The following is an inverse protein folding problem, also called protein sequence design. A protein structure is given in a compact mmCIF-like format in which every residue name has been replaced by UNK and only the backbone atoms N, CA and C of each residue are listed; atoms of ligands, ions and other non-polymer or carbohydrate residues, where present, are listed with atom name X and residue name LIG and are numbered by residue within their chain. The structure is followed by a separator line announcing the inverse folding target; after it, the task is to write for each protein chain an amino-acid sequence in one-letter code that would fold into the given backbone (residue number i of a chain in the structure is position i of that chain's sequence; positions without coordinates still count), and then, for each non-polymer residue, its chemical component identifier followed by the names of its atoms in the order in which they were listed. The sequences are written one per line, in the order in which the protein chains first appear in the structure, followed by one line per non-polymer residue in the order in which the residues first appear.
data_IF_943543167071
#
_entry.id   IF_943543167071
#
_cell.length_a   1.000
_cell.length_b   1.000
_cell.length_c   1.000
_cell.angle_alpha   90.00
_cell.angle_beta   90.00
_cell.angle_gamma   90.00
#
_symmetry.space_group_name_H-M   'P 1'
#
loop_
_entity.id
_entity.type
_entity.pdbx_description
1 polymer ?
#
# COMPACT_ATOMS: atom_id res chain seq x y z
N UNK A 1 -23.32 21.32 -1.35
CA UNK A 1 -22.25 20.06 -1.36
C UNK A 1 -22.23 19.45 -2.71
N UNK A 2 -23.28 19.36 -3.26
CA UNK A 2 -23.01 18.29 -4.76
C UNK A 2 -21.79 19.41 -5.76
N UNK A 3 -21.51 20.30 -6.21
CA UNK A 3 -21.19 20.90 -6.74
C UNK A 3 -19.53 21.16 -6.60
N UNK A 4 -19.11 20.54 -5.29
CA UNK A 4 -17.56 20.52 -4.77
C UNK A 4 -17.17 19.41 -5.16
N UNK A 5 -17.60 18.46 -5.35
CA UNK A 5 -16.89 17.04 -5.30
C UNK A 5 -16.71 16.79 -6.41
N UNK A 6 -17.48 17.21 -7.85
CA UNK A 6 -17.61 17.32 -9.08
C UNK A 6 -16.24 17.79 -9.76
N UNK A 7 -15.11 18.61 -8.97
CA UNK A 7 -14.42 19.00 -9.14
C UNK A 7 -12.40 18.35 -9.52
N UNK A 8 -12.90 17.23 -8.54
CA UNK A 8 -11.76 16.12 -8.55
C UNK A 8 -12.15 14.26 -8.85
N UNK A 9 -13.00 15.01 -10.40
CA UNK A 9 -13.52 13.39 -10.92
C UNK A 9 -12.20 13.34 -12.04
N UNK A 10 -11.47 12.03 -12.08
CA UNK A 10 -11.07 11.66 -13.17
C UNK A 10 -11.94 11.22 -14.36
N UNK A 11 -11.45 11.37 -15.51
CA UNK A 11 -12.10 11.15 -16.98
C UNK A 11 -13.23 10.43 -17.23
N UNK A 12 -12.79 9.09 -16.57
CA UNK A 12 -13.12 7.59 -16.70
C UNK A 12 -14.21 7.73 -15.42
N UNK A 13 -14.66 8.56 -14.35
CA UNK A 13 -15.55 8.80 -13.29
C UNK A 13 -16.55 9.54 -13.99
N UNK A 14 -16.21 11.07 -14.58
CA UNK A 14 -16.91 11.91 -15.34
C UNK A 14 -17.58 11.01 -17.00
N UNK A 15 -17.53 9.94 -17.10
CA UNK A 15 -18.06 9.76 -18.10
C UNK A 15 -18.77 8.66 -18.10
N UNK A 16 -18.52 7.62 -16.72
CA UNK A 16 -19.27 6.83 -16.60
C UNK A 16 -20.82 7.70 -16.10
N UNK A 17 -20.38 8.42 -15.00
CA UNK A 17 -21.46 9.45 -14.85
C UNK A 17 -22.74 10.23 -15.96
N UNK A 18 -21.97 10.63 -16.82
CA UNK A 18 -22.43 11.13 -18.28
C UNK A 18 -23.34 9.97 -18.54
N UNK A 19 -22.78 8.67 -18.74
CA UNK A 19 -23.30 7.30 -18.86
C UNK A 19 -24.48 7.07 -18.65
N UNK A 20 -24.84 6.82 -17.35
CA UNK A 20 -25.76 7.17 -16.21
C UNK A 20 -26.99 8.15 -16.56
N UNK A 21 -26.57 8.96 -16.66
CA UNK A 21 -27.50 10.42 -17.19
C UNK A 21 -28.03 9.91 -18.35
N UNK A 22 -27.57 9.42 -19.37
CA UNK A 22 -28.30 8.85 -20.71
C UNK A 22 -29.21 7.86 -20.47
N UNK A 23 -28.64 6.33 -19.86
CA UNK A 23 -29.68 5.84 -19.38
C UNK A 23 -30.71 5.85 -18.92
N UNK A 24 -30.37 6.69 -18.47
CA UNK A 24 -31.72 7.53 -16.61
C UNK A 24 -32.83 8.09 -18.34
N UNK A 25 -32.40 8.79 -19.13
CA UNK A 25 -33.20 9.41 -20.20
C UNK A 25 -33.65 8.43 -21.01
N UNK A 26 -33.14 7.82 -21.29
CA UNK A 26 -33.67 7.10 -22.02
C UNK A 26 -34.86 5.74 -21.48
N UNK A 27 -34.39 5.49 -20.51
CA UNK A 27 -35.43 4.38 -19.63
C UNK A 27 -36.99 5.80 -19.70
N UNK A 28 -36.20 6.75 -18.97
CA UNK A 28 -38.05 7.67 -18.96
C UNK A 28 -38.65 7.65 -20.47
N UNK A 29 -37.42 8.31 -21.49
CA UNK A 29 -38.29 8.39 -22.54
C UNK A 29 -38.99 6.96 -23.27
N UNK A 30 -37.97 5.85 -23.63
CA UNK A 30 -38.96 4.69 -23.93
C UNK A 30 -40.03 3.60 -23.63
N UNK A 31 -39.41 3.70 -21.89
CA UNK A 31 -40.23 2.74 -21.13
C UNK A 31 -40.92 3.44 -20.08
N UNK A 32 -41.09 4.35 -20.26
CA UNK A 32 -42.60 4.86 -18.79
C UNK A 32 -41.76 5.45 -17.77
N UNK A 33 -40.79 4.89 -17.18
CA UNK A 33 -39.95 5.44 -16.00
C UNK A 33 -39.71 6.30 -15.46
N UNK A 34 -41.25 7.35 -15.38
CA UNK A 34 -41.07 8.50 -14.70
C UNK A 34 -41.11 8.80 -13.61
N UNK A 35 -41.07 8.22 -12.51
CA UNK A 35 -40.35 7.73 -11.30
C UNK A 35 -39.01 8.27 -11.32
N UNK A 36 -38.30 7.76 -11.86
CA UNK A 36 -37.01 8.17 -11.99
C UNK A 36 -36.26 9.62 -12.08
N UNK A 37 -37.63 10.13 -12.24
CA UNK A 37 -37.59 11.98 -12.21
C UNK A 37 -37.72 12.78 -11.54
N UNK A 38 -38.36 11.69 -10.15
CA UNK A 38 -38.90 12.26 -8.52
C UNK A 38 -37.46 12.00 -7.98
N UNK A 39 -37.01 12.96 -7.13
CA UNK A 39 -36.59 13.19 -6.06
C UNK A 39 -37.01 11.59 -4.66
N UNK A 40 -35.83 10.89 -4.18
CA UNK A 40 -35.55 10.12 -3.65
C UNK A 40 -36.14 10.57 -2.39
N UNK A 41 -37.16 9.98 -0.97
CA UNK A 41 -37.59 10.43 0.09
C UNK A 41 -36.26 9.88 0.62
N UNK A 42 -36.25 10.96 2.04
CA UNK A 42 -35.13 12.06 2.97
C UNK A 42 -34.23 10.18 3.60
N UNK A 43 -35.79 9.16 3.65
CA UNK A 43 -35.12 8.15 4.38
C UNK A 43 -34.85 6.96 3.77
N UNK A 44 -35.16 6.80 2.10
CA UNK A 44 -33.85 6.28 1.44
C UNK A 44 -33.22 6.77 0.86
N UNK A 45 -32.59 7.78 0.62
CA UNK A 45 -31.56 8.26 0.24
C UNK A 45 -30.19 7.90 1.75
N UNK A 46 -30.60 8.50 3.07
CA UNK A 46 -29.98 8.19 4.08
C UNK A 46 -29.77 6.56 4.06
N UNK A 47 -30.64 5.93 4.13
CA UNK A 47 -30.35 4.07 3.54
C UNK A 47 -29.25 3.81 2.78
N UNK A 48 -29.57 4.04 1.66
CA UNK A 48 -28.88 4.24 0.72
C UNK A 48 -27.30 5.03 0.63
N UNK A 49 -26.99 5.86 0.92
CA UNK A 49 -25.69 6.52 1.93
C UNK A 49 -24.93 5.55 2.75
N UNK A 50 -25.94 5.32 3.65
CA UNK A 50 -25.62 4.46 4.85
C UNK A 50 -24.83 2.76 4.27
N UNK A 51 -25.56 2.33 3.54
CA UNK A 51 -25.35 1.17 2.92
C UNK A 51 -24.06 1.35 2.18
N UNK A 52 -24.25 2.15 0.68
CA UNK A 52 -23.06 2.74 0.18
C UNK A 52 -21.80 2.54 0.85
N UNK A 53 -21.34 3.41 1.96
CA UNK A 53 -20.41 3.36 2.97
C UNK A 53 -19.96 2.54 3.31
N UNK A 54 -20.78 1.79 4.10
CA UNK A 54 -20.43 0.28 4.68
C UNK A 54 -19.60 -0.81 3.51
N UNK A 55 -20.25 -0.70 1.73
CA UNK A 55 -19.56 -1.37 1.17
C UNK A 55 -18.86 -0.75 0.48
N UNK A 56 -18.17 0.63 0.51
CA UNK A 56 -16.82 1.08 0.26
C UNK A 56 -15.78 1.13 1.13
N UNK A 57 -16.37 1.15 2.83
CA UNK A 57 -15.36 0.98 3.35
C UNK A 57 -15.14 -0.57 3.24
N UNK A 58 -15.75 -1.48 3.66
CA UNK A 58 -15.89 -2.56 3.11
C UNK A 58 -14.50 -3.16 2.13
N UNK A 59 -14.61 -2.77 0.93
CA UNK A 59 -13.61 -2.66 0.08
C UNK A 59 -12.22 -2.38 0.26
N UNK A 60 -12.04 -0.88 0.86
CA UNK A 60 -11.03 -0.33 0.82
C UNK A 60 -10.36 -0.96 1.63
N UNK A 61 -10.81 -0.97 3.04
CA UNK A 61 -10.40 -2.08 4.49
C UNK A 61 -9.65 -3.33 3.98
N UNK A 62 -10.44 -3.72 2.93
CA UNK A 62 -9.85 -5.38 2.27
C UNK A 62 -8.30 -4.87 1.69
N UNK A 63 -8.72 -3.85 0.75
CA UNK A 63 -7.81 -3.70 -0.75
C UNK A 63 -6.54 -3.28 0.45
N UNK A 64 -6.43 -2.15 1.48
CA UNK A 64 -5.40 -1.80 2.19
C UNK A 64 -4.81 -3.05 3.26
N UNK A 65 -5.70 -3.79 3.62
CA UNK A 65 -5.15 -5.12 3.78
C UNK A 65 -3.82 -5.88 3.07
N UNK A 66 -4.95 -5.76 2.36
CA UNK A 66 -4.02 -7.08 1.01
C UNK A 66 -2.39 -6.25 0.53
N UNK A 67 -3.00 -4.86 0.54
CA UNK A 67 -1.30 -4.32 0.37
C UNK A 67 -0.40 -3.97 1.30
N UNK A 68 -0.99 -4.18 2.76
CA UNK A 68 -0.05 -3.73 4.06
C UNK A 68 0.60 -5.31 3.66
N UNK A 69 -0.28 -6.10 3.33
CA UNK A 69 0.20 -7.60 3.38
C UNK A 69 1.54 -7.93 2.12
N UNK A 70 1.33 -7.00 1.39
CA UNK A 70 2.37 -7.19 0.30
C UNK A 70 3.54 -6.94 0.32
N UNK A 71 3.65 -5.29 1.21
CA UNK A 71 4.22 -4.43 1.59
C UNK A 71 5.33 -5.26 2.57
N UNK A 72 4.99 -6.45 3.97
CA UNK A 72 5.42 -7.02 4.43
C UNK A 72 6.24 -8.26 3.91
N UNK A 73 5.73 -8.65 3.03
CA UNK A 73 6.23 -9.94 2.18
C UNK A 73 7.32 -9.35 1.29
N UNK A 74 7.51 -8.06 0.65
CA UNK A 74 8.46 -7.36 0.02
C UNK A 74 9.52 -6.84 1.29
N UNK A 75 9.16 -6.43 2.01
CA UNK A 75 10.05 -5.98 3.06
C UNK A 75 11.10 -7.18 3.45
N UNK A 76 10.51 -8.36 3.56
CA UNK A 76 11.12 -9.70 4.42
C UNK A 76 12.32 -10.32 3.04
N UNK A 77 11.82 -9.80 1.77
CA UNK A 77 12.97 -10.14 0.76
C UNK A 77 13.81 -8.93 0.31
N UNK A 78 13.51 -7.92 0.32
CA UNK A 78 14.80 -6.77 -0.11
C UNK A 78 15.88 -6.31 0.96
N UNK A 79 16.56 -6.36 0.20
CA UNK A 79 18.31 -6.34 0.54
C UNK A 79 18.46 -4.42 0.22
N UNK A 80 18.61 -4.23 2.03
CA UNK A 80 19.01 -2.85 2.27
C UNK A 80 20.81 -2.05 2.40
N UNK A 81 21.10 -1.60 2.02
CA UNK A 81 22.65 -1.03 2.58
C UNK A 81 22.67 -0.09 2.97
N UNK A 82 23.04 -0.48 4.32
CA UNK A 82 23.26 0.09 5.84
C UNK A 82 24.47 1.00 5.97
N UNK A 83 25.43 1.04 4.81
CA UNK A 83 26.92 1.17 5.13
C UNK A 83 27.58 0.59 5.85
N UNK A 84 28.94 1.20 6.94
CA UNK A 84 29.43 0.82 7.99
C UNK A 84 29.06 0.06 9.19
N UNK A 85 29.43 -0.62 9.69
CA UNK A 85 28.73 -1.52 11.17
C UNK A 85 28.58 -0.42 12.22
N UNK A 86 28.02 -0.21 13.05
CA UNK A 86 27.77 1.19 14.33
C UNK A 86 27.50 0.05 15.61
N UNK A 87 27.64 0.74 16.76
CA UNK A 87 27.09 -0.13 17.81
C UNK A 87 25.52 0.36 18.13
N UNK A 88 25.43 1.79 18.20
CA UNK A 88 24.53 2.47 18.73
C UNK A 88 23.35 2.30 17.41
N UNK A 89 23.67 1.44 15.97
CA UNK A 89 22.61 1.67 15.14
C UNK A 89 21.60 0.67 15.18
N UNK A 90 20.59 0.24 14.62
CA UNK A 90 19.38 -0.75 14.61
C UNK A 90 19.26 -1.39 13.59
N UNK A 91 19.64 -2.28 13.03
CA UNK A 91 19.59 -3.14 12.24
C UNK A 91 18.29 -3.69 11.84
N UNK A 92 17.77 -4.15 11.21
CA UNK A 92 16.68 -5.45 10.30
C UNK A 92 17.43 -6.28 9.61
N UNK A 93 16.28 -7.66 9.70
CA UNK A 93 16.48 -8.63 8.78
C UNK A 93 16.19 -7.84 7.29
N UNK A 94 17.39 -8.44 6.28
CA UNK A 94 17.57 -7.81 5.02
C UNK A 94 18.77 -6.45 5.30
N UNK A 95 18.50 -6.03 6.25
CA UNK A 95 19.74 -5.22 6.13
C UNK A 95 21.10 -5.43 5.67
N UNK A 96 22.24 -5.19 5.10
CA UNK A 96 23.60 -5.19 4.79
C UNK A 96 24.43 -4.07 5.33
N UNK A 97 25.52 -4.64 5.68
CA UNK A 97 26.42 -4.07 6.91
C UNK A 97 27.89 -4.25 6.03
N UNK A 98 28.69 -3.47 5.63
CA UNK A 98 30.23 -3.84 6.14
C UNK A 98 31.06 -3.72 7.57
N UNK A 99 31.72 -4.75 8.06
CA UNK A 99 32.70 -4.45 9.00
C UNK A 99 33.81 -5.56 8.53
N UNK A 100 35.09 -5.41 9.33
CA UNK A 100 35.98 -5.90 8.97
C UNK A 100 36.59 -6.46 7.64
N UNK A 101 36.19 -5.48 6.69
CA UNK A 101 36.36 -5.64 5.55
C UNK A 101 35.51 -6.98 4.19
N UNK A 102 34.05 -7.11 5.49
CA UNK A 102 33.47 -8.42 4.61
C UNK A 102 31.76 -7.22 4.82
N UNK A 103 31.25 -8.17 3.84
CA UNK A 103 29.68 -7.97 3.55
C UNK A 103 29.05 -8.76 4.25
N UNK A 104 27.90 -8.26 5.45
CA UNK A 104 26.82 -8.94 6.46
C UNK A 104 25.66 -8.87 6.39
N UNK A 105 25.10 -9.55 6.43
CA UNK A 105 23.59 -9.58 6.34
C UNK A 105 22.84 -10.17 7.71
N UNK A 106 22.05 -8.66 8.18
CA UNK A 106 21.09 -9.18 9.35
C UNK A 106 19.84 -10.30 8.91
N UNK A 107 20.11 -11.17 9.94
CA UNK A 107 18.96 -11.99 9.99
C UNK A 107 18.40 -12.45 11.22
N UNK A 108 18.25 -10.96 12.37
CA UNK A 108 17.40 -10.86 12.95
C UNK A 108 16.69 -10.30 12.86
N UNK A 109 15.54 -10.13 13.52
CA UNK A 109 14.38 -8.93 13.32
C UNK A 109 14.92 -7.94 14.00
N UNK A 110 15.49 -7.58 14.85
CA UNK A 110 16.37 -6.35 15.07
C UNK A 110 17.44 -6.96 16.15
N UNK A 111 18.95 -5.99 15.45
CA UNK A 111 19.80 -6.44 16.42
C UNK A 111 20.67 -4.56 16.80
N UNK A 112 20.96 -4.70 17.68
CA UNK A 112 21.75 -3.06 18.11
C UNK A 112 22.63 -4.10 19.25
N UNK A 113 23.98 -3.04 18.98
CA UNK A 113 25.37 -3.37 19.06
C UNK A 113 25.66 -5.13 18.99
N UNK A 114 24.82 -5.55 18.17
CA UNK A 114 25.49 -7.23 18.01
C UNK A 114 26.60 -6.65 16.85
N UNK A 115 28.00 -6.98 17.05
CA UNK A 115 28.88 -7.16 15.90
C UNK A 115 29.24 -8.20 14.90
N UNK A 116 28.85 -7.92 13.52
CA UNK A 116 28.99 -9.02 12.51
C UNK A 116 30.35 -9.83 12.72
N UNK A 117 29.76 -11.32 12.95
CA UNK A 117 31.28 -12.22 13.22
C UNK A 117 31.03 -12.61 14.63
N UNK A 118 30.10 -12.07 15.41
CA UNK A 118 30.18 -12.57 16.85
C UNK A 118 28.87 -12.48 17.17
N UNK A 119 27.87 -14.11 17.14
CA UNK A 119 26.64 -14.34 17.22
C UNK A 119 25.63 -14.52 15.96
N UNK A 120 24.89 -14.90 16.58
CA UNK A 120 23.67 -15.51 15.49
C UNK A 120 23.08 -14.30 14.48
N UNK A 121 23.30 -13.45 14.83
CA UNK A 121 22.19 -12.36 14.26
C UNK A 121 22.73 -11.76 12.68
N UNK A 122 24.16 -12.25 12.35
CA UNK A 122 24.75 -11.54 11.27
C UNK A 122 25.29 -13.46 10.06
N UNK A 123 24.71 -13.14 9.19
CA UNK A 123 25.33 -14.20 8.18
C UNK A 123 26.44 -13.13 7.25
N UNK A 124 27.71 -13.97 7.11
CA UNK A 124 28.99 -13.62 6.40
C UNK A 124 28.18 -13.95 4.79
N UNK A 125 28.08 -12.41 3.92
CA UNK A 125 27.41 -12.42 2.54
C UNK A 125 28.92 -12.44 1.46
N UNK A 126 29.90 -11.44 2.06
CA UNK A 126 30.71 -11.12 0.93
C UNK A 126 31.91 -11.08 1.72
N UNK A 127 33.10 -12.30 2.36
CA UNK A 127 34.27 -12.36 2.77
C UNK A 127 35.29 -11.38 2.24
N UNK A 128 36.01 -10.70 2.84
CA UNK A 128 37.56 -10.26 2.79
C UNK A 128 38.16 -10.60 1.74
N UNK A 129 38.81 -10.13 0.51
CA UNK A 129 39.78 -10.54 -0.33
C UNK A 129 41.41 -10.61 0.49
N UNK A 130 41.66 -11.80 0.08
CA UNK A 130 43.28 -11.45 0.51
C UNK A 130 44.06 -9.95 -0.04
N UNK A 131 45.09 -9.60 0.98
CA UNK A 131 46.02 -8.45 0.60
C UNK A 131 47.20 -8.79 -0.12
N UNK A 132 47.17 -7.90 -1.29
CA UNK A 132 48.03 -7.86 -2.10
C UNK A 132 49.44 -7.84 -1.57
N UNK A 133 50.34 -9.34 -1.51
CA UNK A 133 51.51 -8.62 -1.13
C UNK A 133 52.81 -8.24 -2.35
N UNK A 134 53.38 -7.27 -1.82
CA UNK A 134 54.03 -6.20 -2.89
C UNK A 134 55.61 -7.31 -2.66
#
# INVERSE_FOLDING_TARGET
MARATRKNLSAAEADFLEEVEKVKDLLVKSNGFSDLTKPLSTNMTFSLLAEFHVIQRQALDREIGELRQAIEDLKGRTMSYRGVWGDSEVYRKGDVTTHAGSAWHCEAASSVGQRPGAGAGWRLMVKRGRDASQ
#
